data_IF_184179646523
#
_entry.id   IF_184179646523
#
_cell.length_a   1.000
_cell.length_b   1.000
_cell.length_c   1.000
_cell.angle_alpha   90.00
_cell.angle_beta   90.00
_cell.angle_gamma   90.00
#
_symmetry.space_group_name_H-M   'P 1'
#
loop_
_entity.id
_entity.type
_entity.pdbx_description
1 polymer ?
#
# COMPACT_ATOMS: atom_id res chain seq x y z
N UNK A 1 -9.04 0.07 -13.81
CA UNK A 1 -8.46 1.58 -13.25
C UNK A 1 -9.40 2.05 -12.49
N UNK A 2 -9.18 2.76 -11.41
CA UNK A 2 -9.83 3.61 -9.93
C UNK A 2 -9.30 5.01 -10.43
N UNK A 3 -9.82 5.67 -10.82
CA UNK A 3 -9.88 7.54 -10.73
C UNK A 3 -9.35 7.85 -9.72
N UNK A 4 -8.09 8.21 -9.20
CA UNK A 4 -7.29 9.12 -7.63
C UNK A 4 -7.03 7.98 -6.57
N UNK A 5 -6.79 6.79 -7.32
CA UNK A 5 -6.25 6.00 -5.97
C UNK A 5 -4.88 5.42 -6.92
N UNK A 6 -4.21 5.00 -5.43
CA UNK A 6 -2.82 5.03 -5.89
C UNK A 6 -3.23 2.85 -5.57
N UNK A 7 -2.71 2.86 -7.45
CA UNK A 7 -2.92 1.56 -8.04
C UNK A 7 -1.76 0.73 -8.41
N UNK A 8 -1.34 -0.77 -8.83
CA UNK A 8 -0.38 -1.28 -9.34
C UNK A 8 0.21 -0.31 -10.16
N UNK A 9 -0.84 -0.25 -11.49
CA UNK A 9 0.11 0.84 -12.68
C UNK A 9 0.56 2.00 -11.86
N UNK A 10 0.07 2.63 -11.20
CA UNK A 10 1.00 3.59 -10.94
C UNK A 10 2.13 3.14 -10.25
N UNK A 11 1.97 2.95 -9.39
CA UNK A 11 3.29 1.94 -8.25
C UNK A 11 4.38 1.54 -9.42
N UNK A 12 4.11 0.75 -10.54
CA UNK A 12 4.67 0.07 -11.45
C UNK A 12 5.59 1.08 -12.24
N UNK A 13 4.89 2.18 -12.41
CA UNK A 13 5.41 3.25 -13.52
C UNK A 13 6.46 3.90 -12.68
N UNK A 14 6.43 4.32 -11.20
CA UNK A 14 7.50 5.12 -10.74
C UNK A 14 8.52 4.51 -9.42
N UNK A 15 8.19 3.04 -9.23
CA UNK A 15 8.84 2.60 -8.39
C UNK A 15 9.16 1.31 -8.68
N UNK A 16 10.54 0.95 -9.19
CA UNK A 16 11.11 -0.55 -9.76
C UNK A 16 11.83 -1.09 -8.82
N UNK A 17 12.09 -2.45 -8.92
CA UNK A 17 12.88 -3.49 -8.41
C UNK A 17 12.06 -3.62 -6.95
N UNK A 18 10.55 -3.57 -6.82
CA UNK A 18 9.68 -3.73 -5.83
C UNK A 18 10.41 -4.70 -4.46
N UNK A 19 10.43 -5.45 -4.56
CA UNK A 19 11.37 -6.43 -3.76
C UNK A 19 12.65 -6.00 -2.90
N UNK A 20 13.26 -5.22 -2.96
CA UNK A 20 14.25 -4.59 -2.75
C UNK A 20 13.78 -3.61 -1.74
N UNK A 21 12.56 -2.97 -1.82
CA UNK A 21 12.43 -1.83 -1.00
C UNK A 21 11.52 -1.98 0.09
N UNK A 22 11.45 -1.61 1.06
CA UNK A 22 10.68 -1.01 2.43
C UNK A 22 9.39 -0.51 2.35
N UNK A 23 8.05 -0.28 2.31
CA UNK A 23 7.27 0.56 1.64
C UNK A 23 6.44 0.45 2.95
N UNK A 24 6.36 2.22 3.76
CA UNK A 24 5.97 2.66 4.80
C UNK A 24 4.65 3.23 4.13
N UNK A 25 3.05 2.51 5.39
CA UNK A 25 2.04 3.03 4.47
C UNK A 25 1.06 3.27 5.82
N UNK A 26 0.78 4.91 5.87
CA UNK A 26 -0.01 5.31 6.87
C UNK A 26 -1.01 5.72 6.22
N UNK A 27 -2.52 5.60 7.13
CA UNK A 27 -3.70 6.21 6.84
C UNK A 27 -4.61 5.83 7.29
N UNK A 28 -5.81 6.30 6.92
CA UNK A 28 -7.52 5.56 7.37
C UNK A 28 -7.20 4.10 7.37
N UNK A 29 -7.98 2.97 8.16
CA UNK A 29 -8.00 1.85 7.75
C UNK A 29 -8.27 1.09 7.07
N UNK A 30 -9.52 1.35 5.75
CA UNK A 30 -10.11 1.13 4.94
C UNK A 30 -8.83 1.34 3.67
N UNK A 31 -8.60 2.10 3.58
CA UNK A 31 -7.19 2.80 2.66
C UNK A 31 -5.99 1.69 3.11
N UNK A 32 -5.58 1.50 4.10
CA UNK A 32 -4.09 1.14 4.21
C UNK A 32 -4.24 -0.46 4.54
N UNK A 33 -5.77 -0.86 4.69
CA UNK A 33 -6.01 -2.27 4.32
C UNK A 33 -5.86 -3.09 2.41
N UNK A 34 -6.09 -2.07 2.09
CA UNK A 34 -6.22 -2.08 0.69
C UNK A 34 -4.92 -2.46 0.25
N UNK A 35 -3.82 -1.75 0.63
CA UNK A 35 -2.36 -2.06 0.48
C UNK A 35 -1.57 -3.69 1.07
N UNK A 36 -2.82 -3.84 2.10
CA UNK A 36 -1.97 -5.43 2.44
C UNK A 36 -2.30 -6.79 1.34
N UNK A 37 -3.31 -6.50 0.82
CA UNK A 37 -3.20 -7.28 -0.46
C UNK A 37 -2.57 -6.79 -1.91
N UNK A 38 -2.69 -5.61 -1.81
CA UNK A 38 -1.86 -5.26 -3.39
C UNK A 38 0.02 -5.17 -2.97
N UNK A 39 0.09 -4.74 -2.32
CA UNK A 39 2.09 -5.24 -2.57
C UNK A 39 2.29 -6.01 -2.30
N UNK A 40 1.84 -7.52 -1.42
CA UNK A 40 2.46 -8.59 -1.48
C UNK A 40 1.78 -9.31 -2.96
N UNK A 41 0.15 -8.58 -3.72
CA UNK A 41 0.49 -9.50 -5.01
C UNK A 41 1.59 -8.67 -6.21
N UNK A 42 2.19 -8.00 -5.93
CA UNK A 42 2.94 -7.31 -6.40
C UNK A 42 4.33 -7.46 -6.38
N UNK A 43 4.49 -8.42 -5.52
CA UNK A 43 5.99 -9.39 -5.15
C UNK A 43 7.11 -8.35 -3.91
N UNK A 44 6.28 -7.49 -3.46
CA UNK A 44 6.44 -7.33 -2.04
C UNK A 44 6.58 -8.24 -0.69
N UNK A 45 8.02 -8.60 -0.34
CA UNK A 45 7.75 -9.13 0.71
C UNK A 45 7.26 -8.56 2.21
N UNK A 46 6.14 -9.38 2.89
CA UNK A 46 5.52 -9.14 3.72
C UNK A 46 6.95 -8.21 5.46
N UNK A 47 7.88 -8.96 5.16
CA UNK A 47 8.77 -8.28 6.11
C UNK A 47 9.10 -6.74 6.02
N UNK A 48 9.20 -6.68 4.65
CA UNK A 48 8.69 -5.28 3.95
C UNK A 48 8.17 -4.19 4.23
N UNK A 49 6.84 -4.25 4.25
CA UNK A 49 5.58 -3.69 4.82
C UNK A 49 5.63 -3.16 6.13
N UNK A 50 6.02 -1.52 6.29
CA UNK A 50 5.63 -1.15 7.50
C UNK A 50 4.13 -0.56 7.70
N UNK A 51 3.29 -0.71 8.64
CA UNK A 51 2.08 -0.02 8.12
C UNK A 51 1.58 0.63 9.71
N UNK A 52 0.77 1.80 9.47
CA UNK A 52 0.37 2.69 10.32
C UNK A 52 -1.11 2.57 10.20
N UNK A 53 -1.96 3.30 11.50
CA UNK A 53 -3.56 3.78 11.11
C UNK A 53 -3.62 4.97 11.57
N UNK A 54 -4.43 5.48 10.75
CA UNK A 54 -4.85 7.30 11.48
C UNK A 54 -5.42 6.93 12.49
N UNK A 55 -5.39 7.32 14.16
CA UNK A 55 -6.90 7.09 14.95
C UNK A 55 -8.16 8.47 14.33
N UNK A 56 -9.22 7.33 14.81
CA UNK A 56 -10.12 8.34 14.76
C UNK A 56 -11.09 8.24 13.09
N UNK A 57 -10.70 7.14 11.90
CA UNK A 57 -11.14 6.90 11.12
C UNK A 57 -11.94 5.72 10.82
N UNK A 58 -11.96 5.36 12.15
CA UNK A 58 -12.63 3.98 12.37
C UNK A 58 -14.62 4.13 12.17
N UNK A 59 -14.56 5.39 12.02
CA UNK A 59 -16.49 5.54 11.90
C UNK A 59 -16.98 5.45 10.33
N UNK A 60 -16.02 5.74 9.48
CA UNK A 60 -16.75 5.01 7.91
C UNK A 60 -16.78 4.30 7.88
#
# INVERSE_FOLDING_TARGET
MRLNYLDEIAIRKYVPDLAKLYFYISGPKPMVVDFEELLPGMGVPAEHIKRDYFPGYDRL
#
